data_IF_659038300963
#
_entry.id   IF_659038300963
#
_cell.length_a   1.000
_cell.length_b   1.000
_cell.length_c   1.000
_cell.angle_alpha   90.00
_cell.angle_beta   90.00
_cell.angle_gamma   90.00
#
_symmetry.space_group_name_H-M   'P 1'
#
loop_
_entity.id
_entity.type
_entity.pdbx_description
1 polymer ?
#
# COMPACT_ATOMS: atom_id res chain seq x y z
N UNK A 1 48.49 -4.48 -22.44
CA UNK A 1 47.90 -5.21 -21.18
C UNK A 1 47.28 -4.22 -20.34
N UNK A 2 45.89 -4.06 -21.27
CA UNK A 2 44.95 -2.56 -20.43
C UNK A 2 43.84 -3.11 -21.25
N UNK A 3 43.01 -4.53 -20.27
CA UNK A 3 41.69 -5.08 -20.68
C UNK A 3 41.07 -5.16 -19.16
N UNK A 4 41.30 -4.67 -18.47
CA UNK A 4 41.08 -4.23 -16.96
C UNK A 4 40.74 -3.50 -16.01
N UNK A 5 40.64 -2.73 -16.73
CA UNK A 5 40.29 -0.71 -16.04
C UNK A 5 39.31 -0.13 -17.26
N UNK A 6 38.71 -0.65 -18.13
CA UNK A 6 37.63 -0.12 -18.71
C UNK A 6 36.21 -0.60 -19.25
N UNK A 7 35.66 -0.47 -17.26
CA UNK A 7 34.75 -0.67 -16.98
C UNK A 7 34.17 0.54 -17.23
N UNK A 8 33.64 0.52 -18.41
CA UNK A 8 32.40 2.23 -18.64
C UNK A 8 31.71 1.94 -17.57
N UNK A 9 31.06 3.20 -17.59
CA UNK A 9 30.00 3.68 -16.28
C UNK A 9 28.89 2.70 -17.03
N UNK A 10 28.58 2.27 -16.42
CA UNK A 10 27.82 0.61 -17.05
C UNK A 10 26.73 0.18 -15.40
N UNK A 11 25.90 1.35 -14.90
CA UNK A 11 24.82 1.00 -13.81
C UNK A 11 24.45 -0.16 -13.81
N UNK A 12 23.60 -0.96 -14.93
CA UNK A 12 22.94 -2.04 -15.05
C UNK A 12 24.70 -3.39 -14.35
N UNK A 13 26.01 -3.34 -15.15
CA UNK A 13 26.94 -4.31 -15.21
C UNK A 13 27.17 -4.11 -13.28
N UNK A 14 27.22 -2.90 -13.01
CA UNK A 14 28.02 -2.27 -11.21
C UNK A 14 27.05 -3.25 -10.75
N UNK A 15 25.34 -2.76 -11.06
CA UNK A 15 24.44 -3.61 -9.94
C UNK A 15 24.97 -4.93 -10.06
N UNK A 16 24.51 -5.88 -10.67
CA UNK A 16 24.71 -6.87 -10.91
C UNK A 16 25.91 -7.73 -10.29
N UNK A 17 27.31 -7.13 -10.65
CA UNK A 17 28.48 -7.66 -10.18
C UNK A 17 28.56 -7.07 -8.55
N UNK A 18 27.59 -6.15 -7.88
CA UNK A 18 28.18 -5.97 -6.96
C UNK A 18 27.15 -6.64 -5.36
N UNK A 19 25.77 -7.03 -6.35
CA UNK A 19 24.87 -8.32 -5.68
C UNK A 19 26.00 -9.75 -6.05
N UNK A 20 26.71 -9.73 -7.23
CA UNK A 20 27.28 -11.73 -7.01
C UNK A 20 28.16 -11.32 -6.02
N UNK A 21 29.14 -10.31 -5.59
CA UNK A 21 30.11 -9.62 -4.76
C UNK A 21 29.59 -9.87 -3.50
N UNK A 22 28.25 -9.52 -3.06
CA UNK A 22 27.78 -9.54 -2.00
C UNK A 22 27.41 -10.81 -1.66
N UNK A 23 26.61 -11.86 -2.59
CA UNK A 23 26.69 -12.91 -2.41
C UNK A 23 27.29 -14.01 -2.18
N UNK A 24 28.53 -13.85 -2.80
CA UNK A 24 29.80 -14.64 -2.53
C UNK A 24 30.21 -14.54 -1.58
N UNK A 25 30.46 -12.98 -0.84
CA UNK A 25 30.99 -12.64 0.69
C UNK A 25 30.06 -12.89 1.63
N UNK A 26 28.74 -12.23 1.62
CA UNK A 26 28.11 -12.74 3.11
C UNK A 26 27.75 -14.30 2.95
N UNK A 27 26.57 -15.25 1.87
CA UNK A 27 26.43 -16.53 2.27
C UNK A 27 27.97 -17.54 1.31
N UNK A 28 28.99 -17.11 0.76
CA UNK A 28 29.69 -17.79 0.35
C UNK A 28 30.89 -18.23 1.77
N UNK A 29 31.24 -17.25 2.38
CA UNK A 29 32.53 -16.68 3.22
C UNK A 29 31.61 -17.93 4.39
N UNK A 30 30.53 -17.82 4.92
CA UNK A 30 29.79 -18.08 6.16
C UNK A 30 30.24 -19.69 5.67
N UNK A 31 29.76 -20.13 4.17
CA UNK A 31 29.64 -21.51 3.73
C UNK A 31 31.09 -22.15 3.77
N UNK A 32 32.38 -21.38 3.05
CA UNK A 32 33.87 -21.78 3.13
C UNK A 32 34.22 -22.14 4.66
N UNK A 33 33.93 -21.28 5.46
CA UNK A 33 34.19 -21.53 7.29
C UNK A 33 33.46 -22.75 7.24
N UNK A 34 32.13 -23.13 7.38
CA UNK A 34 31.19 -23.93 7.80
C UNK A 34 31.99 -25.25 7.20
N UNK A 35 32.41 -25.32 5.90
CA UNK A 35 32.81 -26.07 4.97
C UNK A 35 34.39 -27.06 5.48
N UNK A 36 35.30 -26.12 5.69
CA UNK A 36 36.55 -26.87 6.23
C UNK A 36 36.43 -27.09 7.77
N UNK A 37 35.54 -26.61 8.40
CA UNK A 37 35.45 -27.14 10.43
C UNK A 37 34.29 -28.66 10.38
N UNK A 38 32.91 -28.33 9.62
CA UNK A 38 32.40 -29.56 9.44
C UNK A 38 32.18 -30.09 7.87
N UNK A 39 33.08 -30.14 6.85
CA UNK A 39 32.72 -30.84 6.06
C UNK A 39 31.79 -30.21 5.04
N UNK A 40 32.06 -30.91 3.91
CA UNK A 40 31.54 -29.72 2.27
C UNK A 40 29.76 -30.01 2.93
N UNK A 41 29.18 -31.44 2.87
CA UNK A 41 28.12 -31.43 3.11
C UNK A 41 27.33 -30.78 4.08
N UNK A 42 27.79 -31.46 5.44
CA UNK A 42 27.16 -30.64 6.34
C UNK A 42 27.17 -28.97 6.38
N UNK A 43 28.54 -28.64 6.67
CA UNK A 43 28.58 -26.95 6.66
C UNK A 43 27.39 -26.74 5.50
N UNK A 44 27.55 -27.06 4.35
CA UNK A 44 26.08 -26.27 3.61
C UNK A 44 24.67 -26.39 4.08
N UNK A 45 24.26 -27.67 5.01
CA UNK A 45 22.91 -28.05 5.26
C UNK A 45 22.69 -26.40 6.84
N UNK A 46 24.60 -26.37 7.74
CA UNK A 46 24.19 -25.54 8.39
C UNK A 46 24.27 -23.86 7.92
N UNK A 47 24.76 -24.02 7.03
CA UNK A 47 25.27 -22.42 6.41
C UNK A 47 23.90 -22.44 5.75
N UNK A 48 22.60 -22.73 5.13
CA UNK A 48 21.69 -23.09 5.05
C UNK A 48 20.52 -22.66 5.78
N UNK A 49 20.02 -23.17 6.79
CA UNK A 49 19.65 -23.47 7.55
C UNK A 49 19.63 -21.53 8.28
N UNK A 50 20.87 -21.69 8.71
CA UNK A 50 21.14 -20.18 9.45
C UNK A 50 20.73 -19.28 8.14
N UNK A 51 20.85 -18.86 7.28
CA UNK A 51 20.54 -18.30 6.22
C UNK A 51 19.05 -18.08 6.16
N UNK A 52 18.34 -19.37 5.83
CA UNK A 52 16.51 -19.55 6.63
C UNK A 52 16.26 -18.74 8.02
N UNK A 53 17.39 -19.03 8.26
CA UNK A 53 16.29 -18.40 10.19
C UNK A 53 16.80 -17.12 9.89
N UNK A 54 18.10 -16.47 8.91
CA UNK A 54 17.84 -14.97 9.08
C UNK A 54 16.90 -14.61 8.49
N UNK A 55 16.63 -15.15 7.40
CA UNK A 55 14.98 -14.96 6.28
C UNK A 55 13.93 -14.50 7.43
N UNK A 56 13.66 -15.72 8.10
CA UNK A 56 12.72 -15.45 9.33
C UNK A 56 12.70 -14.41 9.96
N UNK A 57 13.58 -14.03 10.71
CA UNK A 57 13.78 -12.80 11.60
C UNK A 57 14.02 -11.60 10.56
N UNK A 58 14.38 -11.42 9.08
CA UNK A 58 14.05 -10.17 8.60
C UNK A 58 12.38 -10.13 8.01
N UNK A 59 11.98 -11.30 7.72
CA UNK A 59 10.87 -11.43 7.56
C UNK A 59 9.21 -10.73 9.01
N UNK A 60 10.02 -10.96 10.01
CA UNK A 60 9.33 -11.22 11.09
C UNK A 60 9.58 -9.44 11.50
N UNK A 61 10.78 -8.67 11.11
CA UNK A 61 11.41 -7.54 11.43
C UNK A 61 10.19 -6.42 10.44
N UNK A 62 10.21 -6.80 9.51
CA UNK A 62 9.74 -6.25 8.28
C UNK A 62 8.12 -6.77 7.75
N UNK A 63 7.57 -7.17 8.73
CA UNK A 63 6.19 -7.63 9.11
C UNK A 63 5.47 -6.63 10.16
N UNK A 64 6.49 -6.68 11.05
CA UNK A 64 5.91 -5.45 12.43
C UNK A 64 6.46 -4.40 11.99
N UNK A 65 7.17 -3.78 11.59
CA UNK A 65 7.49 -2.39 11.34
C UNK A 65 6.90 -1.50 9.56
N UNK A 66 6.19 -2.86 8.81
CA UNK A 66 6.21 -2.31 7.43
C UNK A 66 7.11 -2.09 6.61
N UNK A 67 8.42 -2.33 6.64
CA UNK A 67 9.34 -1.89 6.36
C UNK A 67 10.19 -2.94 5.35
N UNK A 68 10.72 -2.65 4.28
CA UNK A 68 11.74 -3.67 3.46
C UNK A 68 10.31 -4.08 2.26
N UNK A 69 10.81 -5.05 2.26
CA UNK A 69 9.47 -5.77 0.96
C UNK A 69 8.25 -5.48 1.33
N UNK A 70 8.15 -4.20 0.85
CA UNK A 70 6.73 -3.95 1.42
C UNK A 70 5.37 -4.43 -0.48
N UNK A 71 4.07 -4.40 -0.24
CA UNK A 71 3.42 -4.60 -1.14
C UNK A 71 2.59 -3.18 -1.30
N UNK A 72 1.49 -3.08 -2.02
CA UNK A 72 0.96 -1.68 -2.70
C UNK A 72 0.38 -1.15 -1.43
N UNK A 73 0.65 0.31 -1.19
CA UNK A 73 0.06 1.23 0.08
C UNK A 73 -1.65 1.32 -0.01
N UNK A 74 -1.84 1.70 0.71
CA UNK A 74 -3.16 2.48 0.66
C UNK A 74 -3.23 3.60 -0.25
N UNK A 75 -4.48 3.48 -0.88
CA UNK A 75 -4.67 4.87 -1.61
C UNK A 75 -6.35 5.02 -2.19
N UNK A 76 -6.43 5.54 -2.42
CA UNK A 76 -7.77 6.21 -3.46
C UNK A 76 -7.94 5.86 -4.58
N UNK A 77 -8.85 4.85 -4.94
CA UNK A 77 -9.09 4.36 -6.63
C UNK A 77 -10.50 4.59 -7.04
N UNK A 78 -10.66 4.87 -8.67
CA UNK A 78 -11.60 5.35 -9.06
C UNK A 78 -12.53 4.47 -8.98
N UNK A 79 -13.65 4.72 -8.86
CA UNK A 79 -14.29 3.47 -8.70
C UNK A 79 -15.48 3.17 -10.34
N UNK A 80 -14.70 2.01 -10.67
CA UNK A 80 -14.81 1.78 -12.47
C UNK A 80 -16.24 2.04 -13.22
N UNK A 81 -16.25 2.81 -13.92
CA UNK A 81 -17.61 2.93 -15.01
C UNK A 81 -18.35 4.38 -13.90
N UNK A 82 -18.04 4.60 -13.09
CA UNK A 82 -18.90 6.00 -11.96
C UNK A 82 -17.89 6.90 -11.69
N UNK A 83 -16.84 7.17 -11.56
CA UNK A 83 -15.60 8.00 -11.08
C UNK A 83 -16.06 9.96 -11.14
N UNK A 84 -16.34 10.42 -12.21
CA UNK A 84 -16.65 11.66 -12.17
C UNK A 84 -18.42 11.86 -12.52
N UNK A 85 -19.25 12.50 -11.78
CA UNK A 85 -20.33 12.47 -11.37
C UNK A 85 -20.79 14.00 -12.10
N UNK A 86 -21.50 14.24 -12.76
CA UNK A 86 -21.50 15.64 -13.34
C UNK A 86 -22.79 16.52 -12.91
N UNK A 87 -24.02 15.37 -12.44
CA UNK A 87 -25.14 16.00 -11.93
C UNK A 87 -25.90 15.05 -11.38
N UNK A 88 -26.62 15.46 -10.34
CA UNK A 88 -27.02 14.95 -8.97
C UNK A 88 -27.81 13.19 -9.34
N UNK A 89 -28.35 13.48 -10.73
CA UNK A 89 -28.87 11.79 -10.94
C UNK A 89 -27.55 10.79 -11.33
N UNK A 90 -26.77 11.71 -11.40
CA UNK A 90 -25.18 10.75 -11.60
C UNK A 90 -25.03 10.02 -10.49
N UNK A 91 -25.09 10.97 -9.29
CA UNK A 91 -24.87 10.37 -7.92
C UNK A 91 -25.62 9.23 -7.30
N UNK A 92 -27.00 9.06 -7.81
CA UNK A 92 -27.82 8.44 -7.23
C UNK A 92 -27.46 6.98 -8.13
N UNK A 93 -27.21 7.41 -9.55
CA UNK A 93 -26.93 6.00 -10.78
C UNK A 93 -26.20 5.49 -10.12
N UNK A 94 -24.77 5.76 -9.70
CA UNK A 94 -23.91 5.95 -8.74
C UNK A 94 -23.79 5.14 -7.73
N UNK A 95 -24.54 5.04 -7.32
CA UNK A 95 -25.17 4.29 -5.77
C UNK A 95 -24.26 5.47 -4.62
N UNK A 96 -23.47 6.27 -4.79
CA UNK A 96 -22.81 7.22 -4.12
C UNK A 96 -24.39 7.92 -2.79
N UNK A 97 -25.63 8.31 -3.29
CA UNK A 97 -26.83 8.81 -2.72
C UNK A 97 -27.57 7.59 -2.96
N UNK A 98 -28.52 7.10 -2.30
CA UNK A 98 -29.44 5.88 -2.10
C UNK A 98 -30.69 6.77 -2.21
N UNK A 99 -30.86 8.19 -1.96
CA UNK A 99 -32.45 9.07 -2.23
C UNK A 99 -31.77 10.01 -3.24
N UNK A 100 -32.84 10.60 -4.28
CA UNK A 100 -32.89 12.11 -5.30
C UNK A 100 -32.38 13.15 -4.00
N UNK A 101 -31.87 13.29 -4.84
CA UNK A 101 -31.73 15.29 -3.95
C UNK A 101 -33.16 15.96 -4.45
N UNK A 102 -34.12 16.67 -3.58
CA UNK A 102 -35.36 17.16 -4.10
C UNK A 102 -34.62 19.26 -4.37
N UNK A 103 -34.51 18.93 -5.32
CA UNK A 103 -34.35 20.71 -5.50
C UNK A 103 -34.82 20.80 -6.81
N UNK A 104 -35.24 22.13 -7.23
CA UNK A 104 -36.11 22.77 -8.18
C UNK A 104 -35.13 22.75 -8.96
N UNK A 105 -35.61 23.06 -9.87
CA UNK A 105 -34.69 23.14 -11.88
C UNK A 105 -34.73 24.20 -11.90
N UNK A 106 -34.89 25.92 -11.31
CA UNK A 106 -34.48 26.88 -11.03
C UNK A 106 -33.14 27.21 -10.14
N UNK A 107 -32.86 26.32 -9.43
CA UNK A 107 -31.83 26.14 -8.39
C UNK A 107 -30.17 27.06 -8.89
N UNK A 108 -30.20 27.85 -7.80
CA UNK A 108 -28.60 28.35 -8.18
C UNK A 108 -27.54 27.22 -7.86
N UNK A 109 -26.77 26.96 -8.37
CA UNK A 109 -25.70 25.70 -8.65
C UNK A 109 -25.19 25.46 -7.41
N UNK A 110 -24.99 26.65 -6.42
CA UNK A 110 -24.36 26.66 -4.85
C UNK A 110 -25.94 26.00 -4.32
N UNK A 111 -26.97 26.44 -4.15
CA UNK A 111 -27.89 26.13 -3.50
C UNK A 111 -28.51 24.60 -3.92
N UNK A 112 -28.01 24.31 -5.03
CA UNK A 112 -28.19 22.25 -5.72
C UNK A 112 -26.97 21.60 -4.63
N UNK A 113 -26.10 22.13 -4.49
CA UNK A 113 -24.48 22.04 -3.95
C UNK A 113 -24.34 21.27 -1.98
N UNK A 114 -25.38 22.89 -1.81
CA UNK A 114 -26.16 22.38 -0.35
C UNK A 114 -27.20 21.98 0.29
N UNK A 115 -27.86 20.89 -0.50
CA UNK A 115 -29.08 20.35 -0.86
C UNK A 115 -28.25 18.52 -0.75
N UNK A 116 -27.33 18.26 -1.51
CA UNK A 116 -26.34 17.54 -2.19
C UNK A 116 -25.46 17.50 -0.81
N UNK A 117 -24.79 18.03 0.15
CA UNK A 117 -24.45 17.95 1.21
C UNK A 117 -25.19 17.45 2.41
N UNK A 118 -26.47 18.26 2.66
CA UNK A 118 -27.65 17.89 3.38
C UNK A 118 -27.74 16.07 2.99
N UNK A 119 -28.14 15.64 1.94
CA UNK A 119 -28.58 14.46 1.54
C UNK A 119 -27.62 13.60 2.18
N UNK A 120 -26.05 13.71 1.42
CA UNK A 120 -25.13 13.01 2.35
C UNK A 120 -25.24 12.85 3.72
N UNK A 121 -24.91 14.14 4.67
CA UNK A 121 -25.12 13.83 6.44
C UNK A 121 -26.31 13.15 6.78
N UNK A 122 -27.60 12.65 5.61
CA UNK A 122 -28.96 11.96 6.12
C UNK A 122 -29.03 10.96 5.97
N UNK A 123 -27.69 10.60 4.76
CA UNK A 123 -27.25 9.04 4.66
C UNK A 123 -26.57 8.56 5.25
N UNK A 124 -25.71 9.48 6.52
CA UNK A 124 -25.02 9.05 6.97
C UNK A 124 -23.22 8.97 6.77
N UNK A 125 -23.48 9.69 5.62
CA UNK A 125 -22.19 9.96 5.30
C UNK A 125 -21.01 11.46 5.90
N UNK A 126 -20.27 11.15 6.47
CA UNK A 126 -19.11 12.23 7.98
C UNK A 126 -18.28 13.14 6.21
N UNK A 127 -18.88 14.47 6.58
CA UNK A 127 -17.80 15.60 6.22
C UNK A 127 -16.50 15.81 6.47
N UNK A 128 -15.67 15.60 6.07
CA UNK A 128 -13.90 16.32 6.28
C UNK A 128 -13.91 17.06 6.08
N UNK A 129 -13.60 17.62 7.56
CA UNK A 129 -12.99 19.21 7.62
C UNK A 129 -11.61 19.21 6.85
N UNK A 130 -11.30 20.41 5.97
CA UNK A 130 -10.04 20.91 5.48
C UNK A 130 -8.75 20.63 6.10
N UNK A 131 -8.41 21.40 7.00
CA UNK A 131 -7.38 20.76 8.35
C UNK A 131 -7.21 19.29 8.61
N UNK A 132 -8.02 18.83 8.05
CA UNK A 132 -7.91 16.82 8.25
C UNK A 132 -6.98 16.62 7.11
N UNK A 133 -5.69 15.62 7.76
CA UNK A 133 -4.65 14.93 6.29
C UNK A 133 -5.43 13.87 5.48
N UNK A 134 -6.50 13.71 5.99
CA UNK A 134 -7.46 13.19 5.17
C UNK A 134 -8.17 13.48 3.92
N UNK A 135 -8.19 14.51 3.97
CA UNK A 135 -8.73 15.61 3.06
C UNK A 135 -8.14 16.05 2.09
N UNK A 136 -6.50 16.09 2.56
CA UNK A 136 -5.21 16.54 1.74
C UNK A 136 -5.35 15.19 0.34
N UNK A 137 -5.26 14.05 1.23
CA UNK A 137 -5.36 12.89 0.01
C UNK A 137 -6.11 12.49 -0.40
N UNK A 138 -7.31 12.93 -0.44
CA UNK A 138 -8.65 12.73 -1.07
C UNK A 138 -8.66 13.56 -2.32
N UNK A 139 -8.43 14.98 -1.70
CA UNK A 139 -8.56 16.23 -2.27
C UNK A 139 -7.50 15.93 -3.54
N UNK A 140 -6.93 15.70 -3.51
CA UNK A 140 -5.46 15.62 -4.29
C UNK A 140 -5.59 13.87 -5.11
N UNK A 141 -6.19 12.88 -4.64
CA UNK A 141 -6.41 12.43 -5.50
C UNK A 141 -7.69 13.03 -6.83
N UNK A 142 -8.50 13.22 -6.10
CA UNK A 142 -9.95 13.78 -6.30
C UNK A 142 -9.68 14.50 -7.87
N UNK A 143 -8.69 15.44 -7.45
CA UNK A 143 -8.36 16.11 -8.77
C UNK A 143 -7.17 15.66 -9.48
N UNK A 144 -6.24 14.23 -9.96
CA UNK A 144 -5.59 13.50 -11.01
C UNK A 144 -6.88 13.11 -11.54
N UNK A 145 -7.79 12.60 -10.93
CA UNK A 145 -8.94 11.56 -11.66
C UNK A 145 -9.73 12.26 -12.53
N UNK A 146 -10.19 13.65 -12.12
CA UNK A 146 -11.00 14.61 -12.86
C UNK A 146 -9.95 14.98 -14.31
N UNK A 147 -8.89 15.38 -13.78
CA UNK A 147 -7.76 15.72 -14.91
C UNK A 147 -7.49 14.69 -15.69
N UNK A 148 -7.58 13.45 -15.70
CA UNK A 148 -7.25 12.15 -16.40
C UNK A 148 -8.45 11.80 -17.21
N UNK A 149 -9.64 11.93 -16.61
CA UNK A 149 -11.11 12.02 -17.04
C UNK A 149 -11.11 13.18 -18.07
N UNK A 150 -10.57 14.03 -18.21
CA UNK A 150 -10.68 15.36 -19.14
C UNK A 150 -11.89 16.34 -18.65
N UNK A 151 -12.65 15.97 -17.44
CA UNK A 151 -13.63 16.62 -17.21
C UNK A 151 -13.34 18.39 -16.78
N UNK A 152 -12.40 18.89 -16.14
CA UNK A 152 -11.80 19.74 -15.68
C UNK A 152 -10.28 19.76 -15.85
N UNK A 153 -9.92 21.01 -16.10
CA UNK A 153 -7.86 21.02 -16.68
C UNK A 153 -7.43 21.58 -15.14
N UNK A 154 -6.11 21.12 -14.97
CA UNK A 154 -5.79 22.14 -13.95
C UNK A 154 -5.86 23.44 -13.61
N UNK A 155 -5.99 23.70 -12.57
CA UNK A 155 -6.49 25.02 -12.64
C UNK A 155 -7.70 25.69 -12.97
N UNK A 156 -8.72 24.36 -13.29
CA UNK A 156 -9.68 25.65 -14.00
C UNK A 156 -10.83 24.54 -12.36
N UNK A 157 -9.98 24.21 -11.55
CA UNK A 157 -11.20 23.20 -10.32
C UNK A 157 -10.58 23.53 -8.63
N UNK A 158 -11.42 23.68 -7.94
CA UNK A 158 -11.33 23.40 -6.67
C UNK A 158 -11.94 22.88 -5.77
N UNK A 159 -11.17 21.70 -5.20
CA UNK A 159 -11.94 20.53 -3.98
C UNK A 159 -12.37 21.08 -3.20
N UNK A 160 -13.78 21.59 -2.81
CA UNK A 160 -14.67 22.28 -1.61
C UNK A 160 -14.62 21.33 -0.44
N UNK A 161 -15.59 20.08 -0.35
CA UNK A 161 -15.46 19.08 0.36
C UNK A 161 -15.33 17.77 0.13
N UNK A 162 -15.11 17.02 1.00
CA UNK A 162 -14.60 15.96 1.07
C UNK A 162 -15.94 15.24 1.75
N UNK A 163 -17.05 14.00 1.28
CA UNK A 163 -17.68 13.32 2.35
C UNK A 163 -16.87 11.96 2.39
N UNK A 164 -16.88 10.91 3.76
CA UNK A 164 -16.36 9.95 3.93
C UNK A 164 -17.72 9.12 4.18
N UNK A 165 -17.73 7.62 3.87
CA UNK A 165 -19.02 6.65 4.31
C UNK A 165 -17.76 5.09 4.65
N UNK A 166 -18.36 4.62 5.63
CA UNK A 166 -17.35 3.12 5.81
C UNK A 166 -16.61 3.45 6.52
N UNK A 167 -15.64 2.46 6.29
CA UNK A 167 -13.80 2.04 6.62
C UNK A 167 -14.19 1.55 8.07
N UNK A 168 -15.27 1.53 8.48
CA UNK A 168 -15.36 0.68 9.99
C UNK A 168 -14.20 -1.18 9.80
N UNK A 169 -13.12 -1.00 10.77
CA UNK A 169 -12.89 -2.10 11.13
C UNK A 169 -13.32 -3.23 12.05
N UNK A 170 -12.90 -4.33 12.08
CA UNK A 170 -13.89 -5.53 12.74
C UNK A 170 -13.09 -6.80 12.95
N UNK A 171 -13.07 -8.06 13.67
CA UNK A 171 -13.85 -7.48 15.43
C UNK A 171 -13.13 -6.37 15.71
N UNK A 172 -14.09 -5.59 16.73
CA UNK A 172 -13.58 -4.83 17.42
C UNK A 172 -13.67 -5.62 18.87
N UNK A 173 -12.84 -5.74 19.83
CA UNK A 173 -12.30 -6.00 20.79
C UNK A 173 -12.48 -5.33 22.19
N UNK A 174 -14.28 -4.34 22.45
CA UNK A 174 -14.33 -3.12 23.28
C UNK A 174 -14.05 -1.87 22.22
N UNK A 175 -13.84 -1.16 22.63
CA UNK A 175 -14.07 0.34 22.55
C UNK A 175 -12.35 0.56 21.81
N UNK A 176 -11.27 -0.05 22.47
CA UNK A 176 -9.99 0.53 21.99
C UNK A 176 -9.16 -0.68 21.89
N UNK A 177 -9.47 -1.77 21.62
CA UNK A 177 -8.14 -2.67 21.41
C UNK A 177 -8.77 -3.00 19.51
N UNK A 178 -8.29 -2.27 18.93
CA UNK A 178 -8.32 -2.26 17.32
C UNK A 178 -7.47 -3.51 16.52
N UNK A 179 -6.43 -3.69 17.20
CA UNK A 179 -5.37 -4.40 17.12
C UNK A 179 -5.45 -5.69 16.25
N UNK A 180 -6.64 -6.66 16.61
CA UNK A 180 -7.39 -7.81 15.97
C UNK A 180 -8.26 -7.34 15.05
N UNK A 181 -8.24 -5.99 14.68
CA UNK A 181 -9.37 -5.74 13.65
C UNK A 181 -8.93 -6.13 12.22
N UNK A 182 -8.85 -7.38 11.59
CA UNK A 182 -8.35 -7.30 10.78
C UNK A 182 -9.33 -7.55 9.54
N UNK A 183 -10.29 -7.51 9.37
CA UNK A 183 -11.50 -7.19 8.40
C UNK A 183 -12.26 -5.66 8.45
N UNK A 184 -12.56 -5.25 7.33
CA UNK A 184 -13.12 -3.89 7.19
C UNK A 184 -13.95 -3.90 6.20
N UNK A 185 -15.02 -2.85 6.51
CA UNK A 185 -16.13 -2.56 5.28
C UNK A 185 -15.51 -2.06 4.30
N UNK A 186 -16.26 -2.08 3.12
CA UNK A 186 -15.60 -0.57 2.09
C UNK A 186 -15.89 0.25 2.58
N UNK A 187 -14.78 1.11 2.00
CA UNK A 187 -14.73 2.61 2.57
C UNK A 187 -14.49 3.77 1.45
N UNK A 188 -15.44 4.47 1.26
CA UNK A 188 -15.98 5.19 0.34
C UNK A 188 -15.62 6.84 0.61
N UNK A 189 -15.36 7.70 -0.35
CA UNK A 189 -15.41 8.75 -0.63
C UNK A 189 -16.12 9.79 -1.72
N UNK A 190 -16.21 11.24 -1.46
CA UNK A 190 -17.42 11.71 -2.49
C UNK A 190 -16.55 13.29 -2.40
N UNK A 191 -15.44 13.00 -3.32
CA UNK A 191 -14.86 14.74 -3.30
C UNK A 191 -15.86 15.53 -4.45
N UNK A 192 -16.33 16.96 -3.50
CA UNK A 192 -17.07 17.79 -4.24
C UNK A 192 -15.92 18.80 -4.75
N UNK A 193 -16.21 18.85 -6.53
CA UNK A 193 -15.18 19.68 -6.61
C UNK A 193 -15.96 20.94 -7.53
N UNK A 194 -15.60 22.08 -7.07
CA UNK A 194 -15.98 23.15 -7.74
C UNK A 194 -15.23 24.23 -9.12
N UNK A 195 -16.15 24.29 -9.89
CA UNK A 195 -15.18 25.24 -11.61
C UNK A 195 -14.98 26.40 -10.97
N UNK A 196 -13.85 26.72 -11.47
CA UNK A 196 -13.32 28.15 -11.13
C UNK A 196 -13.25 29.27 -12.44
N UNK A 197 -13.80 30.07 -11.84
CA UNK A 197 -13.91 31.44 -13.06
C UNK A 197 -12.65 31.71 -13.70
N UNK A 198 -11.99 31.95 -15.06
CA UNK A 198 -11.48 31.95 -15.82
C UNK A 198 -10.76 33.61 -15.61
N UNK A 199 -9.75 33.51 -14.57
CA UNK A 199 -9.15 34.61 -14.22
C UNK A 199 -8.40 35.39 -15.12
N UNK A 200 -8.40 36.68 -15.82
CA UNK A 200 -7.59 37.30 -16.93
C UNK A 200 -6.17 37.53 -16.62
N UNK A 201 -5.02 37.19 -17.31
CA UNK A 201 -3.77 37.73 -16.93
C UNK A 201 -3.22 38.80 -17.64
N UNK A 202 -2.66 39.34 -16.91
CA UNK A 202 -2.73 40.92 -17.37
C UNK A 202 -1.30 41.05 -17.17
N UNK A 203 -0.43 41.57 -18.04
CA UNK A 203 0.98 41.54 -18.50
C UNK A 203 1.55 41.83 -17.04
N UNK A 204 2.72 41.95 -16.18
CA UNK A 204 2.99 42.93 -15.23
C UNK A 204 2.19 43.05 -13.97
N UNK A 205 0.92 42.54 -13.53
CA UNK A 205 0.71 42.35 -12.48
C UNK A 205 0.18 40.95 -11.79
N UNK A 206 0.25 40.80 -10.80
CA UNK A 206 -0.23 39.37 -9.95
C UNK A 206 -1.52 38.77 -10.66
N UNK A 207 -1.69 37.82 -10.86
CA UNK A 207 -3.20 37.38 -10.95
C UNK A 207 -3.87 37.41 -10.03
N UNK A 208 -5.16 37.93 -10.07
CA UNK A 208 -6.29 37.94 -9.53
C UNK A 208 -6.32 36.77 -8.30
N UNK A 209 -6.92 36.13 -7.76
CA UNK A 209 -6.95 35.06 -6.76
C UNK A 209 -7.96 34.35 -7.87
N UNK A 210 -7.68 33.42 -7.95
CA UNK A 210 -9.26 32.11 -8.27
C UNK A 210 -10.39 32.37 -7.47
N UNK A 211 -11.44 32.49 -8.32
CA UNK A 211 -12.64 32.86 -7.13
C UNK A 211 -13.95 31.62 -7.77
N UNK A 212 -14.08 30.98 -7.16
CA UNK A 212 -15.26 29.74 -7.48
C UNK A 212 -16.30 30.29 -8.38
N UNK A 213 -16.87 29.47 -9.42
CA UNK A 213 -17.68 29.80 -10.57
C UNK A 213 -19.01 29.28 -9.76
N UNK A 214 -19.73 30.23 -9.05
CA UNK A 214 -21.39 29.48 -8.17
C UNK A 214 -22.17 29.37 -9.73
N UNK A 215 -21.93 29.99 -10.58
CA UNK A 215 -22.85 29.60 -12.21
C UNK A 215 -23.15 27.94 -12.53
N UNK A 216 -21.88 27.64 -12.71
CA UNK A 216 -21.75 26.30 -12.65
C UNK A 216 -22.02 25.15 -11.71
N UNK A 217 -22.39 24.25 -12.40
CA UNK A 217 -22.96 22.73 -11.73
C UNK A 217 -21.19 21.97 -11.15
N UNK A 218 -21.35 21.49 -9.80
CA UNK A 218 -20.29 21.20 -9.07
C UNK A 218 -19.91 19.72 -9.48
N UNK A 219 -19.33 19.32 -9.79
CA UNK A 219 -18.85 17.95 -10.33
C UNK A 219 -18.39 16.91 -8.94
N UNK A 220 -18.75 15.89 -8.85
CA UNK A 220 -18.36 14.73 -7.85
C UNK A 220 -17.25 13.74 -8.65
N UNK A 221 -16.50 13.67 -7.42
CA UNK A 221 -15.35 12.32 -7.90
C UNK A 221 -15.39 11.25 -7.04
N UNK A 222 -16.34 10.56 -7.10
CA UNK A 222 -16.48 9.05 -6.18
C UNK A 222 -15.48 8.27 -6.53
N UNK A 223 -15.33 7.65 -5.20
CA UNK A 223 -14.17 6.79 -5.00
C UNK A 223 -13.72 5.85 -4.08
N UNK A 224 -12.96 4.80 -3.92
CA UNK A 224 -13.18 4.02 -3.00
C UNK A 224 -11.68 3.83 -2.13
N UNK A 225 -11.81 3.47 -1.25
CA UNK A 225 -10.21 2.92 -0.69
C UNK A 225 -9.80 2.10 -0.84
N UNK A 226 -8.86 1.76 -1.72
CA UNK A 226 -8.16 0.55 -1.76
C UNK A 226 -7.23 0.66 -0.66
N UNK A 227 -7.33 -0.51 0.72
CA UNK A 227 -6.56 -0.76 2.04
C UNK A 227 -4.72 -0.99 1.72
N UNK A 228 -4.35 -1.67 0.38
CA UNK A 228 -3.37 -2.07 -0.02
C UNK A 228 -3.21 -3.52 0.79
N UNK A 229 -2.18 -3.58 0.58
CA UNK A 229 -1.62 -5.43 1.01
C UNK A 229 0.00 -5.16 1.47
N UNK A 230 0.46 -3.60 2.07
CA UNK A 230 1.91 -3.69 2.18
C UNK A 230 2.10 -4.07 3.03
N UNK A 231 2.11 -5.41 3.79
CA UNK A 231 2.78 -6.29 5.22
C UNK A 231 2.59 -7.39 4.13
N UNK A 232 2.20 -7.82 3.21
CA UNK A 232 1.40 -9.03 2.90
C UNK A 232 2.95 -9.96 2.31
N UNK A 233 3.96 -8.90 1.46
CA UNK A 233 4.94 -9.58 0.91
C UNK A 233 6.03 -10.46 2.25
N UNK A 234 5.79 -9.23 3.19
CA UNK A 234 6.72 -9.87 4.41
C UNK A 234 6.58 -10.70 5.32
N UNK A 235 5.09 -11.26 5.22
CA UNK A 235 4.26 -12.43 5.79
C UNK A 235 4.61 -13.66 5.26
N UNK A 236 4.53 -13.30 3.52
CA UNK A 236 4.80 -14.98 2.59
C UNK A 236 6.29 -15.22 3.24
N UNK A 237 7.30 -13.90 2.92
CA UNK A 237 8.78 -13.94 3.38
C UNK A 237 8.80 -15.13 4.57
N UNK A 238 8.52 -14.50 5.78
CA UNK A 238 8.16 -15.10 7.04
C UNK A 238 8.22 -16.52 7.00
N UNK A 239 6.52 -16.81 6.44
CA UNK A 239 5.97 -17.94 6.79
C UNK A 239 6.78 -18.65 5.58
N UNK A 240 7.21 -18.25 4.31
CA UNK A 240 8.11 -19.34 3.80
C UNK A 240 9.41 -20.26 4.27
N UNK A 241 10.11 -18.85 4.42
CA UNK A 241 11.52 -18.79 5.40
C UNK A 241 11.18 -19.83 6.95
N UNK A 242 10.70 -19.99 7.47
CA UNK A 242 10.21 -20.55 8.95
C UNK A 242 9.71 -22.09 8.61
N UNK A 243 9.12 -21.98 7.72
CA UNK A 243 8.64 -23.84 7.08
C UNK A 243 10.23 -24.17 6.54
N UNK A 244 10.95 -23.12 5.95
CA UNK A 244 12.16 -24.10 5.21
C UNK A 244 12.96 -24.45 6.29
N UNK A 245 12.92 -23.31 7.60
CA UNK A 245 13.80 -23.78 8.77
C UNK A 245 13.57 -24.70 9.63
N UNK A 246 12.34 -24.90 9.86
CA UNK A 246 11.75 -25.92 10.52
C UNK A 246 12.34 -27.46 9.77
N UNK A 247 11.92 -27.64 8.63
CA UNK A 247 12.44 -28.61 7.53
C UNK A 247 13.94 -28.89 8.07
N UNK A 248 14.44 -27.69 7.66
CA UNK A 248 16.42 -27.96 8.04
C UNK A 248 16.83 -28.32 8.94
N UNK A 249 16.44 -27.32 10.16
CA UNK A 249 16.35 -28.00 11.52
C UNK A 249 16.26 -29.58 11.28
N UNK A 250 14.92 -29.97 11.31
CA UNK A 250 14.72 -31.33 11.47
C UNK A 250 15.92 -32.47 10.63
N UNK A 251 15.96 -31.67 9.62
CA UNK A 251 16.79 -32.96 8.62
C UNK A 251 18.20 -32.84 9.67
N UNK A 252 18.94 -31.51 10.46
CA UNK A 252 20.13 -31.92 10.82
C UNK A 252 19.98 -32.58 12.47
N UNK A 253 18.77 -32.43 13.06
CA UNK A 253 18.30 -33.23 14.32
C UNK A 253 18.48 -34.62 14.20
N UNK A 254 17.78 -34.59 12.55
CA UNK A 254 18.22 -36.26 12.58
C UNK A 254 19.50 -36.83 12.22
N UNK A 255 20.27 -36.07 11.75
CA UNK A 255 21.31 -36.58 11.63
C UNK A 255 22.16 -36.70 12.20
N UNK A 256 22.17 -36.06 13.44
CA UNK A 256 22.74 -35.80 14.96
C UNK A 256 21.79 -36.77 15.75
N UNK A 257 21.31 -37.22 15.57
CA UNK A 257 20.31 -38.61 16.09
C UNK A 257 21.16 -39.72 15.35
N UNK A 258 21.05 -40.28 14.01
CA UNK A 258 21.78 -41.13 13.96
C UNK A 258 23.21 -41.31 14.18
N UNK A 259 23.86 -39.90 14.02
CA UNK A 259 25.45 -39.85 14.92
C UNK A 259 25.42 -40.63 16.45
N UNK A 260 24.49 -40.13 17.17
CA UNK A 260 24.30 -40.52 18.69
C UNK A 260 24.15 -42.37 18.38
N UNK A 261 23.49 -42.43 17.86
CA UNK A 261 22.97 -44.26 17.88
C UNK A 261 24.39 -44.94 17.21
N UNK A 262 25.08 -44.35 16.36
CA UNK A 262 26.15 -45.24 15.87
C UNK A 262 27.53 -44.99 16.79
N UNK A 263 27.54 -43.66 17.59
CA UNK A 263 28.27 -44.02 18.77
C UNK A 263 28.67 -44.46 19.79
N UNK A 264 27.32 -45.04 20.19
CA UNK A 264 27.18 -45.94 21.36
C UNK A 264 27.71 -47.35 20.94
N UNK A 265 28.16 -47.73 22.13
CA UNK A 265 29.17 -48.85 22.18
C UNK A 265 28.30 -50.32 22.04
N UNK A 266 29.08 -51.17 21.01
CA UNK A 266 28.48 -52.27 20.51
C UNK A 266 28.29 -53.19 21.86
N UNK A 267 26.68 -53.64 22.27
CA UNK A 267 26.77 -54.45 24.00
C UNK A 267 28.11 -55.64 23.82
N UNK A 268 28.62 -55.51 24.71
CA UNK A 268 29.17 -56.49 25.41
C UNK A 268 28.65 -57.95 25.07
N UNK A 269 29.17 -58.78 24.26
CA UNK A 269 28.69 -59.90 24.11
C UNK A 269 29.61 -60.78 25.30
N UNK A 270 28.39 -60.77 26.46
CA UNK A 270 29.15 -61.84 27.92
C UNK A 270 29.16 -63.20 27.07
N UNK A 271 30.45 -63.65 27.07
CA UNK A 271 30.54 -64.87 27.08
C UNK A 271 30.67 -65.81 28.26
#
# INVERSE_FOLDING_TARGET
MSSLLAISWEPELRGVLIVIIGVGVLCGSIYMVMATNLGIRLGFLVALTGLTGWMALMGLMWLIYGIGLTGPVPSWEPVPGRTVLQDTGAIVQAGALEQSVDVSDDAMATDVANAVAEQFDSEGWVTISESDTSFGQAASRAGELIEETGALAAGEYEVVKVFDVGGERYPRIGDSLDFVAFLHKPHYAVAEVAPLQATREEPGRAPAPAQIDNTRPRQYVYMIRNLGAERQPAAVLLIGSTIILVALAYLLHRRDAHVRRNREPAPSMAS
#
